data_IF_522862321173
#
_entry.id   IF_522862321173
#
_cell.length_a   1.000
_cell.length_b   1.000
_cell.length_c   1.000
_cell.angle_alpha   90.00
_cell.angle_beta   90.00
_cell.angle_gamma   90.00
#
_symmetry.space_group_name_H-M   'P 1'
#
loop_
_entity.id
_entity.type
_entity.pdbx_description
1 polymer ?
#
# COMPACT_ATOMS: atom_id res chain seq x y z
N UNK A 1 26.93 -13.27 -5.34
CA UNK A 1 26.32 -12.27 -6.39
C UNK A 1 25.05 -11.53 -5.27
N UNK A 2 24.57 -10.33 -4.78
CA UNK A 2 23.89 -9.82 -4.11
C UNK A 2 22.59 -9.98 -5.12
N UNK A 3 21.38 -10.22 -3.69
CA UNK A 3 20.23 -9.36 -4.02
C UNK A 3 19.64 -8.20 -4.04
N UNK A 4 18.75 -7.16 -3.64
CA UNK A 4 18.23 -6.00 -3.43
C UNK A 4 16.82 -6.29 -2.86
N UNK A 5 16.74 -5.40 -1.64
CA UNK A 5 15.26 -5.58 -1.17
C UNK A 5 15.15 -4.15 -0.64
N UNK A 6 13.62 -3.88 -1.64
CA UNK A 6 13.16 -2.54 -1.14
C UNK A 6 11.89 -2.25 -0.58
N UNK A 7 11.83 -1.48 0.62
CA UNK A 7 10.90 -1.23 1.43
C UNK A 7 10.18 -0.08 1.83
N UNK A 8 9.36 0.27 2.18
CA UNK A 8 8.82 1.58 2.39
C UNK A 8 7.02 1.37 3.44
N UNK A 9 7.10 2.27 4.33
CA UNK A 9 5.65 2.44 4.45
C UNK A 9 5.01 3.88 4.42
N UNK A 10 4.05 3.83 4.35
CA UNK A 10 3.03 5.27 4.02
C UNK A 10 3.93 5.94 2.61
N UNK A 11 3.84 7.02 2.77
CA UNK A 11 4.61 7.60 1.33
C UNK A 11 5.98 7.21 1.21
N UNK A 12 6.36 6.73 1.90
CA UNK A 12 7.97 5.65 2.05
C UNK A 12 7.89 4.06 1.01
N UNK A 13 6.33 4.26 1.10
CA UNK A 13 6.19 2.62 0.32
C UNK A 13 5.61 3.47 -1.49
N UNK A 14 5.12 4.41 -1.37
CA UNK A 14 4.89 4.68 -2.82
C UNK A 14 6.79 5.01 -3.25
N UNK A 15 7.67 6.00 -2.53
CA UNK A 15 8.79 6.12 -2.75
C UNK A 15 9.91 4.72 -3.55
N UNK A 16 9.23 3.96 -2.65
CA UNK A 16 9.96 2.09 -2.31
C UNK A 16 9.27 1.67 -4.08
N UNK A 17 8.37 2.01 -4.52
CA UNK A 17 7.78 1.46 -5.39
C UNK A 17 8.15 1.91 -6.53
N UNK A 18 8.63 3.43 -6.56
CA UNK A 18 8.91 4.01 -7.62
C UNK A 18 10.36 3.63 -8.11
N UNK A 19 10.89 3.60 -6.83
CA UNK A 19 12.56 2.79 -6.96
C UNK A 19 12.91 1.39 -7.82
N UNK A 20 11.70 0.70 -7.08
CA UNK A 20 11.84 -0.77 -7.38
C UNK A 20 11.58 -0.21 -9.26
N UNK A 21 10.29 0.43 -9.70
CA UNK A 21 10.53 0.28 -10.99
C UNK A 21 11.84 1.23 -11.73
N UNK A 22 12.30 2.15 -11.11
CA UNK A 22 13.56 2.66 -11.72
C UNK A 22 14.54 1.82 -11.98
N UNK A 23 14.73 0.75 -10.87
CA UNK A 23 16.28 -0.26 -11.18
C UNK A 23 15.12 -1.06 -12.00
N UNK A 24 14.28 -1.83 -12.12
CA UNK A 24 14.03 -2.91 -12.98
C UNK A 24 14.00 -1.89 -14.41
N UNK A 25 13.72 -1.00 -14.40
CA UNK A 25 13.85 -0.76 -15.87
C UNK A 25 15.45 0.31 -16.24
N UNK A 26 16.02 -0.39 -15.31
CA UNK A 26 17.79 0.03 -15.96
C UNK A 26 18.23 -0.80 -16.14
N UNK A 27 17.63 -2.16 -15.92
CA UNK A 27 18.01 -3.27 -15.79
C UNK A 27 19.79 -3.43 -15.54
N UNK A 28 20.37 -2.81 -14.61
CA UNK A 28 20.78 -2.74 -13.64
C UNK A 28 21.23 -3.90 -12.92
N UNK A 29 19.46 -4.99 -12.10
CA UNK A 29 19.74 -5.67 -11.48
C UNK A 29 19.07 -6.86 -11.96
N UNK A 30 19.17 -8.07 -12.57
CA UNK A 30 18.20 -9.09 -12.65
C UNK A 30 16.99 -9.33 -11.75
N UNK A 31 15.39 -8.73 -12.84
CA UNK A 31 14.69 -8.49 -11.47
C UNK A 31 13.77 -9.70 -10.52
N UNK A 32 14.42 -11.01 -10.56
CA UNK A 32 14.73 -12.26 -9.48
C UNK A 32 15.44 -12.09 -8.61
N UNK A 33 16.13 -11.10 -8.67
CA UNK A 33 16.98 -10.41 -6.93
C UNK A 33 16.09 -9.11 -6.86
N UNK A 34 15.18 -8.95 -6.94
CA UNK A 34 14.53 -7.22 -6.47
C UNK A 34 13.06 -7.90 -5.66
N UNK A 35 13.91 -7.99 -4.52
CA UNK A 35 12.28 -7.83 -3.47
C UNK A 35 11.81 -6.40 -2.96
N UNK A 36 10.12 -6.39 -3.54
CA UNK A 36 9.75 -5.28 -3.08
C UNK A 36 8.40 -5.16 -1.71
N UNK A 37 8.40 -5.26 -0.88
CA UNK A 37 7.94 -5.52 0.31
C UNK A 37 7.51 -3.78 0.57
N UNK A 38 6.07 -3.65 0.42
CA UNK A 38 5.59 -2.30 1.23
C UNK A 38 4.57 -1.95 1.98
N UNK A 39 4.34 -1.24 3.50
CA UNK A 39 3.38 -1.36 4.06
C UNK A 39 2.77 0.16 4.41
N UNK A 40 1.11 -0.21 4.09
CA UNK A 40 -0.02 0.57 4.30
C UNK A 40 0.42 1.89 2.83
N UNK A 41 0.86 1.29 1.85
CA UNK A 41 1.24 1.75 0.40
C UNK A 41 -0.08 2.49 0.08
N UNK A 42 -0.05 3.98 -0.55
CA UNK A 42 -1.21 4.28 -1.31
C UNK A 42 -0.93 4.12 -2.80
N UNK A 43 -1.75 4.56 -3.62
CA UNK A 43 -1.73 4.40 -4.89
C UNK A 43 -0.91 4.79 -5.43
N UNK A 44 0.15 4.53 -6.57
CA UNK A 44 1.39 5.08 -6.90
C UNK A 44 1.65 5.42 -8.17
N UNK A 45 0.49 5.09 -9.07
CA UNK A 45 0.75 5.11 -10.80
C UNK A 45 -0.66 5.15 -11.09
N UNK A 46 -1.20 4.65 -12.02
CA UNK A 46 -2.44 4.96 -12.98
C UNK A 46 -2.10 3.21 -13.54
N UNK A 47 -3.01 2.78 -14.38
CA UNK A 47 -3.15 1.40 -14.33
C UNK A 47 -2.27 0.94 -15.49
N UNK A 48 -1.69 2.21 -15.87
CA UNK A 48 -0.16 1.68 -16.69
C UNK A 48 1.00 1.15 -16.35
N UNK A 49 1.49 2.10 -15.06
CA UNK A 49 2.15 1.95 -14.38
C UNK A 49 1.88 0.36 -13.56
N UNK A 50 0.90 0.21 -13.29
CA UNK A 50 -0.03 -0.52 -12.54
C UNK A 50 0.70 -1.99 -12.92
N UNK A 51 0.55 -2.28 -13.76
CA UNK A 51 0.39 -3.30 -15.32
C UNK A 51 2.13 -2.93 -15.78
N UNK A 52 2.64 -2.16 -16.12
CA UNK A 52 3.85 -2.59 -16.08
C UNK A 52 4.72 -2.53 -15.01
N UNK A 53 4.38 -2.64 -13.13
CA UNK A 53 5.03 -3.45 -12.22
C UNK A 53 4.72 -4.88 -12.42
N UNK A 54 3.30 -5.18 -12.54
CA UNK A 54 3.60 -6.29 -12.15
C UNK A 54 3.69 -7.52 -13.39
N UNK A 55 4.19 -6.71 -15.10
CA UNK A 55 4.75 -7.80 -15.59
C UNK A 55 6.18 -7.87 -15.48
N UNK A 56 7.02 -6.41 -14.78
CA UNK A 56 8.36 -6.24 -14.92
C UNK A 56 9.03 -6.60 -13.58
N UNK A 57 8.09 -6.95 -12.11
CA UNK A 57 8.72 -7.40 -11.04
C UNK A 57 7.63 -8.46 -10.76
N UNK A 58 7.85 -9.20 -11.37
CA UNK A 58 6.65 -10.96 -11.67
C UNK A 58 7.52 -11.93 -10.23
N UNK A 59 8.43 -11.49 -10.22
CA UNK A 59 8.80 -12.48 -8.46
C UNK A 59 8.44 -12.52 -7.48
N UNK A 60 8.69 -11.20 -6.91
CA UNK A 60 8.35 -10.66 -5.22
C UNK A 60 7.99 -9.36 -5.40
N UNK A 61 7.32 -9.20 -5.30
CA UNK A 61 6.45 -7.66 -4.81
C UNK A 61 5.19 -7.69 -4.55
N UNK A 62 5.08 -7.54 -2.96
CA UNK A 62 4.33 -7.48 -2.26
C UNK A 62 3.77 -5.97 -1.58
N UNK A 63 2.12 -5.76 -1.21
CA UNK A 63 1.70 -4.72 -0.51
C UNK A 63 1.08 -4.95 0.43
N UNK A 64 1.34 -4.62 1.75
CA UNK A 64 1.14 -5.81 3.04
C UNK A 64 0.24 -4.79 3.64
N UNK A 65 -1.00 -4.83 3.92
CA UNK A 65 -2.22 -3.43 3.93
C UNK A 65 -2.83 -4.25 5.66
N UNK A 66 -3.60 -3.28 5.98
CA UNK A 66 -3.99 -3.75 7.37
C UNK A 66 -5.69 -3.18 7.40
N UNK A 67 -6.59 -4.21 8.16
CA UNK A 67 -8.02 -3.53 8.57
C UNK A 67 -8.94 -2.20 7.61
N UNK A 68 -8.59 -0.98 8.28
CA UNK A 68 -9.32 0.23 7.53
C UNK A 68 -8.17 1.31 7.34
N UNK A 69 -6.78 0.86 6.88
CA UNK A 69 -6.24 1.77 6.30
C UNK A 69 -6.45 2.20 5.05
N UNK A 70 -6.71 3.94 5.73
CA UNK A 70 -7.31 5.19 4.54
C UNK A 70 -6.36 5.20 3.57
N UNK A 71 -4.93 4.97 3.75
CA UNK A 71 -4.13 5.53 3.25
C UNK A 71 -3.69 4.80 2.05
N UNK A 72 -3.96 3.46 1.66
CA UNK A 72 -4.03 2.39 1.22
C UNK A 72 -5.10 3.04 -0.42
N UNK A 73 -5.99 3.84 0.27
CA UNK A 73 -7.03 3.99 -1.09
C UNK A 73 -6.90 5.41 -1.55
N UNK A 74 -5.72 6.09 -1.45
CA UNK A 74 -5.66 7.26 -1.69
C UNK A 74 -3.92 7.41 -2.89
N UNK A 75 -4.54 7.72 -4.24
CA UNK A 75 -5.54 9.07 -4.85
C UNK A 75 -6.48 8.23 -4.64
N UNK A 76 -7.43 8.48 -4.92
CA UNK A 76 -8.73 7.90 -5.35
C UNK A 76 -8.52 7.56 -6.93
N UNK A 77 -9.27 6.32 -7.25
CA UNK A 77 -9.18 5.52 -8.51
C UNK A 77 -9.84 6.94 -10.04
N UNK A 78 -11.01 7.42 -9.05
CA UNK A 78 -11.59 8.59 -10.19
C UNK A 78 -10.50 10.03 -10.60
N UNK A 79 -9.59 9.80 -9.71
CA UNK A 79 -8.80 10.85 -10.14
C UNK A 79 -8.15 9.71 -10.97
N UNK A 80 -7.84 10.15 -12.69
CA UNK A 80 -6.82 9.64 -13.36
C UNK A 80 -6.22 8.52 -12.72
N UNK A 81 -7.15 7.70 -12.93
CA UNK A 81 -6.89 6.13 -12.83
C UNK A 81 -5.76 6.08 -12.44
N UNK A 82 -5.73 6.02 -11.15
CA UNK A 82 -4.81 5.69 -10.20
C UNK A 82 -4.70 4.24 -9.44
N UNK A 83 -4.27 3.29 -10.06
CA UNK A 83 -4.23 2.17 -9.90
C UNK A 83 -3.01 1.24 -8.67
N UNK A 84 -3.14 -0.21 -8.30
CA UNK A 84 -2.58 -0.81 -7.66
C UNK A 84 -2.19 -1.70 -8.42
N UNK A 85 -0.74 -2.11 -8.01
CA UNK A 85 -0.15 -3.34 -9.01
C UNK A 85 -0.13 -4.17 -7.92
N UNK A 86 -0.26 -5.42 -8.92
CA UNK A 86 -0.44 -6.79 -8.38
C UNK A 86 -0.72 -7.18 -7.00
N UNK A 87 0.40 -8.23 -5.88
CA UNK A 87 -0.44 -8.77 -4.95
C UNK A 87 -0.25 -7.89 -3.64
N UNK A 88 -1.68 -7.91 -2.90
CA UNK A 88 -1.88 -7.72 -2.11
C UNK A 88 -2.13 -8.63 -0.30
N UNK A 89 -1.14 -8.63 0.26
CA UNK A 89 -1.07 -9.35 1.75
C UNK A 89 -2.01 -8.32 3.00
N UNK A 90 -3.35 -8.64 2.98
CA UNK A 90 -4.29 -8.20 4.11
C UNK A 90 -4.12 -8.83 5.26
N UNK A 91 -4.91 -8.09 6.02
CA UNK A 91 -4.76 -8.36 7.61
C UNK A 91 -6.19 -7.90 8.06
N UNK A 92 -7.17 -8.56 8.33
CA UNK A 92 -8.13 -7.94 8.60
C UNK A 92 -8.22 -7.66 9.99
N UNK A 93 -7.53 -7.91 11.14
CA UNK A 93 -7.04 -8.02 11.88
C UNK A 93 -5.75 -7.64 12.96
N UNK A 94 -4.88 -7.45 13.82
CA UNK A 94 -4.15 -6.97 14.66
C UNK A 94 -2.78 -7.15 14.03
N UNK A 95 -2.71 -7.99 13.32
CA UNK A 95 -1.64 -8.67 12.69
C UNK A 95 -0.37 -9.04 13.51
N UNK A 96 -1.05 -9.54 14.90
CA UNK A 96 -0.11 -10.64 15.85
C UNK A 96 0.49 -11.66 15.44
N UNK A 97 1.54 -11.89 15.74
CA UNK A 97 2.18 -13.42 15.49
C UNK A 97 1.75 -14.68 15.36
N UNK A 98 1.21 -15.04 14.15
CA UNK A 98 0.59 -16.53 13.95
C UNK A 98 -0.74 -15.85 13.65
N UNK A 99 -0.85 -14.74 13.01
CA UNK A 99 -2.23 -13.94 12.19
C UNK A 99 -2.70 -13.96 11.40
N UNK A 100 -3.85 -14.44 10.97
CA UNK A 100 -4.30 -15.03 9.26
C UNK A 100 -4.40 -14.24 8.42
N UNK A 101 -4.19 -13.94 7.42
CA UNK A 101 -3.90 -13.11 6.21
C UNK A 101 -4.67 -13.49 4.99
N UNK A 102 -5.03 -12.75 4.50
CA UNK A 102 -5.78 -12.93 2.63
C UNK A 102 -4.57 -12.59 1.93
N UNK A 103 -4.31 -13.57 0.51
CA UNK A 103 -3.95 -13.24 -0.33
C UNK A 103 -4.59 -12.48 -1.66
N UNK A 104 -4.57 -11.26 -2.06
CA UNK A 104 -5.26 -10.20 -2.98
C UNK A 104 -4.28 -10.58 -4.10
N UNK A 105 -4.79 -11.39 -5.52
CA UNK A 105 -4.20 -11.36 -6.28
C UNK A 105 -4.70 -11.17 -7.32
N UNK A 106 -4.50 -9.90 -8.49
CA UNK A 106 -5.16 -9.02 -9.49
C UNK A 106 -4.82 -7.64 -9.36
N UNK A 107 -4.13 -6.62 -8.70
CA UNK A 107 -4.18 -5.61 -8.32
C UNK A 107 -5.60 -5.00 -7.01
N UNK A 108 -5.61 -3.74 -8.01
CA UNK A 108 -6.44 -2.79 -7.22
C UNK A 108 -8.00 -3.73 -6.38
N UNK A 109 -8.01 -3.46 -5.40
CA UNK A 109 -9.48 -3.96 -5.01
C UNK A 109 -10.14 -5.32 -5.14
N UNK A 110 -9.56 -6.75 -4.98
CA UNK A 110 -10.38 -7.66 -5.24
C UNK A 110 -11.59 -7.57 -4.19
N UNK A 111 -12.81 -8.42 -4.61
CA UNK A 111 -13.72 -8.65 -3.63
C UNK A 111 -13.36 -9.46 -2.09
N UNK A 112 -12.58 -9.57 -1.87
CA UNK A 112 -12.02 -10.39 -0.88
C UNK A 112 -11.48 -9.09 -0.07
N UNK A 113 -10.59 -8.07 -0.60
CA UNK A 113 -10.54 -7.03 0.11
C UNK A 113 -11.77 -6.48 1.05
N UNK A 114 -11.60 -6.11 2.57
CA UNK A 114 -12.96 -6.14 2.98
C UNK A 114 -12.81 -4.12 2.64
N UNK A 115 -11.76 -3.74 2.02
CA UNK A 115 -12.01 -2.33 2.45
C UNK A 115 -12.44 -1.82 0.90
N UNK A 116 -13.94 -2.32 0.70
CA UNK A 116 -14.48 -2.10 -0.43
C UNK A 116 -15.03 -0.41 -0.50
N UNK A 117 -14.88 -0.09 0.37
CA UNK A 117 -15.55 1.67 0.47
C UNK A 117 -14.52 2.61 0.86
N UNK A 118 -13.86 3.35 0.31
CA UNK A 118 -13.23 4.80 1.30
C UNK A 118 -14.17 5.80 1.11
N UNK A 119 -15.24 5.70 2.54
CA UNK A 119 -15.62 7.01 2.71
C UNK A 119 -15.20 7.93 4.03
N UNK A 120 -14.44 8.59 3.85
CA UNK A 120 -13.69 9.74 4.81
C UNK A 120 -14.56 10.76 5.06
N UNK A 121 -14.83 11.09 6.42
CA UNK A 121 -14.78 12.80 6.68
C UNK A 121 -13.45 12.64 7.08
N UNK A 122 -12.55 13.47 6.10
CA UNK A 122 -11.33 14.04 6.49
C UNK A 122 -11.81 15.16 5.75
N UNK A 123 -11.69 16.59 6.57
CA UNK A 123 -12.61 17.75 5.61
C UNK A 123 -11.69 17.98 4.78
N UNK A 124 -10.87 17.91 4.29
CA UNK A 124 -9.40 17.64 3.33
C UNK A 124 -10.14 17.04 2.12
N UNK A 125 -10.53 16.17 1.80
CA UNK A 125 -11.04 14.69 0.86
C UNK A 125 -12.32 14.86 0.59
N UNK A 126 -13.21 15.21 1.70
CA UNK A 126 -14.75 14.91 1.98
C UNK A 126 -15.55 15.30 0.01
N UNK A 127 -14.77 15.52 -0.60
CA UNK A 127 -15.04 16.85 -2.12
C UNK A 127 -14.93 15.56 -3.08
N UNK A 128 -14.26 14.20 -2.60
CA UNK A 128 -13.59 13.67 -3.96
C UNK A 128 -14.27 12.27 -3.86
N UNK A 129 -15.37 11.91 -2.85
CA UNK A 129 -15.95 10.72 -2.79
C UNK A 129 -17.17 10.62 -3.51
N UNK A 130 -18.12 9.75 -4.39
CA UNK A 130 -18.97 9.37 -4.08
C UNK A 130 -19.82 8.99 -3.32
N UNK A 131 -21.25 9.74 -3.24
CA UNK A 131 -22.45 9.67 -1.96
C UNK A 131 -23.09 8.18 -2.56
N UNK A 132 -23.47 7.32 -2.04
CA UNK A 132 -24.61 5.97 -2.01
C UNK A 132 -25.47 6.33 -1.53
N UNK A 133 -26.92 6.19 -2.10
CA UNK A 133 -28.34 6.73 -1.29
C UNK A 133 -28.75 7.70 -0.18
N UNK A 134 -27.44 9.15 -0.70
CA UNK A 134 -28.02 10.14 0.19
C UNK A 134 -27.50 10.09 1.07
N UNK A 135 -26.83 8.80 1.94
CA UNK A 135 -26.21 8.84 2.90
C UNK A 135 -24.63 8.38 2.89
N UNK A 136 -24.37 8.79 3.82
CA UNK A 136 -22.96 8.61 4.43
C UNK A 136 -22.43 7.88 5.10
N UNK A 137 -22.01 6.35 4.48
CA UNK A 137 -21.54 4.96 5.38
C UNK A 137 -20.21 5.29 6.48
N UNK A 138 -20.37 5.72 7.54
CA UNK A 138 -19.47 6.21 8.67
C UNK A 138 -18.63 4.75 9.14
N UNK A 139 -17.72 4.13 8.53
CA UNK A 139 -16.85 2.87 8.80
C UNK A 139 -15.82 4.17 9.80
N UNK A 140 -15.55 4.23 10.66
CA UNK A 140 -14.33 4.63 11.56
C UNK A 140 -13.39 4.27 11.16
N UNK A 141 -12.44 4.63 10.44
CA UNK A 141 -10.52 4.32 9.55
C UNK A 141 -9.97 4.98 11.33
N UNK A 142 -8.79 4.20 11.84
CA UNK A 142 -8.07 4.29 12.82
C UNK A 142 -6.84 4.73 12.12
N UNK A 143 -6.22 5.30 12.85
CA UNK A 143 -4.40 5.83 12.02
C UNK A 143 -3.48 4.64 12.57
N UNK A 144 -4.37 3.89 13.79
CA UNK A 144 -3.37 2.45 14.16
C UNK A 144 -3.30 1.97 13.10
N UNK A 145 -4.46 1.84 12.18
CA UNK A 145 -4.57 0.67 11.11
C UNK A 145 -3.16 0.91 10.18
N UNK A 146 -3.06 2.43 9.94
CA UNK A 146 -2.02 2.77 9.17
C UNK A 146 -0.96 2.34 9.86
N UNK A 147 -0.47 2.78 10.91
CA UNK A 147 0.94 2.28 11.64
C UNK A 147 1.26 1.80 12.68
N UNK A 148 0.26 0.32 12.62
CA UNK A 148 0.90 -0.43 13.59
C UNK A 148 1.05 -1.96 12.33
N UNK A 149 2.29 -2.83 12.57
CA UNK A 149 2.44 -3.85 11.45
C UNK A 149 3.28 -4.82 12.66
N UNK A 150 2.94 -5.90 12.65
CA UNK A 150 3.51 -6.99 13.39
C UNK A 150 3.73 -6.61 14.96
N UNK A 151 2.69 -6.44 15.02
CA UNK A 151 3.14 -6.09 17.05
C UNK A 151 4.10 -4.59 17.13
N UNK A 152 4.51 -3.97 15.89
CA UNK A 152 4.90 -2.75 16.05
C UNK A 152 4.15 -1.63 15.32
N UNK A 153 4.96 -0.49 16.56
CA UNK A 153 4.06 1.03 16.09
C UNK A 153 5.49 1.33 15.15
N UNK A 154 5.03 1.76 14.07
CA UNK A 154 5.96 2.65 12.97
C UNK A 154 6.06 3.92 13.24
N UNK A 155 5.30 4.79 14.29
CA UNK A 155 5.11 5.61 14.68
C UNK A 155 6.69 6.10 15.42
N UNK A 156 6.91 4.81 15.95
CA UNK A 156 7.95 5.14 17.05
C UNK A 156 9.51 4.87 16.56
N UNK A 157 9.55 4.22 14.89
CA UNK A 157 10.77 4.81 14.25
C UNK A 157 11.01 6.18 13.98
N UNK A 158 11.60 7.33 14.43
CA UNK A 158 12.45 8.75 13.94
C UNK A 158 11.66 9.29 14.69
N UNK A 159 11.16 8.44 16.36
CA UNK A 159 10.72 9.25 17.05
C UNK A 159 12.24 9.42 18.83
N UNK A 160 13.13 8.88 18.44
CA UNK A 160 14.49 8.84 18.94
C UNK A 160 15.09 10.14 18.51
N UNK A 161 14.28 10.83 17.25
CA UNK A 161 15.68 12.18 16.74
C UNK A 161 16.67 11.66 15.85
N UNK A 162 17.40 12.56 14.77
CA UNK A 162 18.11 12.25 13.73
C UNK A 162 19.87 13.08 15.08
N UNK A 163 20.22 11.46 15.22
CA UNK A 163 21.58 12.12 15.77
C UNK A 163 22.77 12.52 14.75
N UNK A 164 23.41 13.76 15.41
CA UNK A 164 24.10 14.16 14.33
C UNK A 164 25.36 13.62 14.85
N UNK A 165 26.16 12.38 13.49
CA UNK A 165 27.26 12.02 14.02
C UNK A 165 28.72 12.69 13.64
#
# INVERSE_FOLDING_TARGET
MFGIQITGHSLGGALASLAAAKIVHSKAIPQERIKLVTFGQPRTGDSGFASGMASSLSFYNYRVTRARDLVVHVPPRVFQDYAHYRTEIFYDNDMKPGAKWIRCVGGDEDKNSKTRFLYVRVAAFSNFFPKHNGKFETSIYHVSDHTNYFDRVVSEYGRKGCYSG
#
